data_IF_829947251725
#
_entry.id   IF_829947251725
#
_cell.length_a   1.000
_cell.length_b   1.000
_cell.length_c   1.000
_cell.angle_alpha   90.00
_cell.angle_beta   90.00
_cell.angle_gamma   90.00
#
_symmetry.space_group_name_H-M   'P 1'
#
loop_
_entity.id
_entity.type
_entity.pdbx_description
1 polymer ?
#
# COMPACT_ATOMS: atom_id res chain seq x y z
N UNK A 1 -5.35 -30.89 12.53
CA UNK A 1 -4.86 -29.52 12.71
C UNK A 1 -4.49 -28.56 12.08
N UNK A 2 -3.81 -28.65 11.20
CA UNK A 2 -3.62 -27.73 10.22
C UNK A 2 -4.75 -26.70 9.92
N UNK A 3 -5.82 -27.47 9.26
CA UNK A 3 -7.30 -26.90 8.50
C UNK A 3 -7.87 -25.87 9.90
N UNK A 4 -7.84 -26.24 11.04
CA UNK A 4 -8.35 -25.77 12.24
C UNK A 4 -7.20 -24.25 12.42
N UNK A 5 -6.03 -24.38 12.32
CA UNK A 5 -5.27 -23.42 12.74
C UNK A 5 -5.30 -22.33 11.48
N UNK A 6 -5.26 -22.80 10.32
CA UNK A 6 -5.41 -22.30 8.76
C UNK A 6 -6.75 -21.48 9.26
N UNK A 7 -7.67 -21.88 9.27
CA UNK A 7 -9.33 -21.31 9.11
C UNK A 7 -9.24 -20.29 10.83
N UNK A 8 -8.67 -20.33 12.25
CA UNK A 8 -8.69 -19.47 12.59
C UNK A 8 -7.76 -18.17 12.52
N UNK A 9 -6.66 -18.67 11.64
CA UNK A 9 -5.79 -17.33 11.30
C UNK A 9 -6.49 -16.73 9.98
N UNK A 10 -7.13 -17.10 9.36
CA UNK A 10 -7.93 -16.58 7.87
C UNK A 10 -9.16 -15.69 8.38
N UNK A 11 -9.75 -16.18 9.71
CA UNK A 11 -11.25 -15.06 10.11
C UNK A 11 -10.57 -14.80 10.71
N UNK A 12 -9.36 -14.58 11.27
CA UNK A 12 -8.69 -13.61 12.20
C UNK A 12 -8.61 -12.32 11.74
N UNK A 13 -8.53 -12.48 10.27
CA UNK A 13 -7.86 -11.29 9.39
C UNK A 13 -6.66 -10.66 9.70
N UNK A 14 -5.35 -11.80 10.00
CA UNK A 14 -4.15 -11.32 10.69
C UNK A 14 -4.26 -11.14 12.07
N UNK A 15 -5.17 -10.85 12.71
CA UNK A 15 -5.28 -10.01 13.79
C UNK A 15 -4.76 -11.06 14.75
N UNK A 16 -5.00 -12.06 14.49
CA UNK A 16 -4.07 -13.57 15.16
C UNK A 16 -2.99 -13.91 14.53
N UNK A 17 -1.55 -13.80 15.60
CA UNK A 17 -0.83 -14.85 15.00
C UNK A 17 -0.93 -16.10 14.38
N UNK A 18 0.09 -16.11 13.86
CA UNK A 18 -0.60 -17.69 13.08
C UNK A 18 -0.19 -18.97 13.81
N UNK A 19 1.29 -18.17 15.20
CA UNK A 19 1.43 -19.12 16.54
C UNK A 19 0.26 -19.03 17.41
N UNK A 20 -0.58 -18.03 17.89
CA UNK A 20 -1.63 -18.43 18.38
C UNK A 20 -2.82 -19.01 17.63
N UNK A 21 -2.57 -19.19 16.63
CA UNK A 21 -3.57 -19.80 16.27
C UNK A 21 -3.40 -21.58 15.94
N UNK A 22 -2.10 -21.64 15.78
CA UNK A 22 -1.61 -22.74 15.70
C UNK A 22 -1.81 -23.29 17.50
N UNK A 23 -1.56 -22.75 18.52
CA UNK A 23 -2.05 -23.01 19.60
C UNK A 23 -3.47 -23.51 20.25
N UNK A 24 -4.38 -22.56 19.65
CA UNK A 24 -6.13 -22.57 19.12
C UNK A 24 -6.43 -23.65 19.11
N UNK A 25 -5.56 -24.30 17.73
CA UNK A 25 -5.70 -25.56 17.10
C UNK A 25 -5.40 -26.79 17.69
N UNK A 26 -4.79 -26.76 19.18
CA UNK A 26 -3.97 -27.86 19.39
C UNK A 26 -2.68 -28.13 19.52
N UNK A 27 -2.28 -27.12 18.61
CA UNK A 27 -0.39 -27.65 18.82
C UNK A 27 0.33 -27.40 20.28
N UNK A 28 0.79 -28.25 20.31
CA UNK A 28 1.87 -27.85 21.49
C UNK A 28 3.15 -26.13 21.12
N UNK A 29 3.05 -25.48 22.49
CA UNK A 29 3.78 -24.30 22.39
C UNK A 29 5.31 -24.78 21.38
N UNK A 30 5.80 -25.40 21.54
CA UNK A 30 7.40 -26.08 20.91
C UNK A 30 7.44 -26.21 19.61
N UNK A 31 6.06 -26.86 19.10
CA UNK A 31 5.60 -26.27 17.70
C UNK A 31 4.91 -25.47 17.37
N UNK A 32 4.47 -24.72 17.94
CA UNK A 32 3.45 -23.15 17.87
C UNK A 32 4.23 -22.00 17.66
N UNK A 33 5.56 -22.12 18.40
CA UNK A 33 6.73 -21.54 18.39
C UNK A 33 7.55 -21.52 17.14
N UNK A 34 7.20 -22.09 15.70
CA UNK A 34 8.08 -22.43 15.02
C UNK A 34 6.60 -22.26 13.67
N UNK A 35 6.09 -20.90 13.63
CA UNK A 35 4.68 -21.27 12.54
C UNK A 35 5.34 -21.47 10.99
N UNK A 36 6.50 -21.57 10.79
CA UNK A 36 6.82 -21.62 9.45
C UNK A 36 6.73 -23.42 9.04
N UNK A 37 6.32 -24.18 9.89
CA UNK A 37 5.95 -25.63 9.87
C UNK A 37 4.70 -25.77 9.29
N UNK A 38 3.74 -24.83 9.53
CA UNK A 38 2.17 -24.27 8.83
C UNK A 38 2.60 -23.87 7.70
N UNK A 39 3.37 -22.58 7.79
CA UNK A 39 2.91 -21.61 6.20
C UNK A 39 4.05 -22.03 5.39
N UNK A 40 4.96 -23.11 5.54
CA UNK A 40 5.48 -23.58 4.30
C UNK A 40 4.35 -24.88 3.61
N UNK A 41 3.13 -25.33 4.04
CA UNK A 41 2.47 -26.79 3.61
C UNK A 41 2.08 -26.08 2.62
N UNK A 42 1.36 -27.55 1.77
CA UNK A 42 1.02 -27.11 0.37
C UNK A 42 -0.59 -26.81 1.01
N UNK A 43 -1.31 -27.27 1.88
CA UNK A 43 -2.42 -27.12 2.80
C UNK A 43 -2.94 -25.49 3.05
N UNK A 44 -1.61 -24.86 3.81
CA UNK A 44 -1.58 -23.53 3.56
C UNK A 44 -1.43 -22.20 2.68
N UNK A 45 -0.99 -22.71 1.32
CA UNK A 45 -1.07 -22.09 0.02
C UNK A 45 -2.58 -22.34 -0.48
N UNK A 46 -2.80 -23.54 -0.53
CA UNK A 46 -4.21 -23.75 -0.93
C UNK A 46 -4.94 -23.00 -0.18
N UNK A 47 -5.29 -23.30 1.15
CA UNK A 47 -5.98 -22.50 1.68
C UNK A 47 -6.02 -20.63 1.46
N UNK A 48 -5.04 -20.11 1.25
CA UNK A 48 -4.27 -18.69 1.30
C UNK A 48 -4.96 -18.92 -0.20
N UNK A 49 -4.41 -19.20 -1.13
CA UNK A 49 -5.63 -18.87 -2.53
C UNK A 49 -7.28 -19.34 -2.17
N UNK A 50 -7.76 -19.77 -1.61
CA UNK A 50 -9.06 -20.01 -1.95
C UNK A 50 -9.61 -18.91 -1.09
N UNK A 51 -8.82 -18.31 0.11
CA UNK A 51 -9.47 -17.00 1.14
C UNK A 51 -8.96 -15.34 0.58
N UNK A 52 -7.75 -15.90 -0.05
CA UNK A 52 -7.41 -14.52 -0.54
C UNK A 52 -6.49 -14.60 -1.89
N UNK A 53 -7.35 -15.02 -2.93
CA UNK A 53 -6.56 -15.17 -4.37
C UNK A 53 -5.51 -14.53 -4.69
N UNK A 54 -4.14 -14.80 -5.41
CA UNK A 54 -3.65 -14.11 -5.97
C UNK A 54 -4.04 -12.92 -7.06
N UNK A 55 -4.84 -13.37 -7.66
CA UNK A 55 -5.94 -12.52 -8.67
C UNK A 55 -6.17 -10.97 -7.83
N UNK A 56 -7.19 -11.37 -6.80
CA UNK A 56 -7.73 -10.33 -6.40
C UNK A 56 -7.07 -9.20 -5.72
N UNK A 57 -5.73 -9.70 -5.08
CA UNK A 57 -4.64 -9.36 -4.81
C UNK A 57 -3.93 -7.95 -5.70
N UNK A 58 -3.29 -8.55 -6.30
CA UNK A 58 -3.34 -7.72 -8.20
C UNK A 58 -4.30 -6.89 -8.50
N UNK A 59 -5.76 -7.01 -8.66
CA UNK A 59 -6.66 -6.33 -8.80
C UNK A 59 -6.61 -4.94 -8.12
N UNK A 60 -6.61 -5.75 -6.23
CA UNK A 60 -6.83 -4.09 -5.63
C UNK A 60 -5.74 -3.60 -5.69
N UNK A 61 -4.05 -3.93 -5.68
CA UNK A 61 -2.56 -3.14 -6.13
C UNK A 61 -3.19 -2.05 -7.02
N UNK A 62 -3.50 -3.02 -8.31
CA UNK A 62 -4.14 -1.82 -9.18
C UNK A 62 -4.83 -0.84 -9.23
N UNK A 63 -5.60 -1.10 -8.47
CA UNK A 63 -6.51 -0.15 -7.85
C UNK A 63 -6.16 1.36 -7.10
N UNK A 64 -4.80 0.42 -5.78
CA UNK A 64 -4.51 1.25 -5.05
C UNK A 64 -3.22 1.91 -5.86
N UNK A 65 -2.89 1.38 -6.84
CA UNK A 65 -2.07 2.42 -7.60
C UNK A 65 -2.43 3.56 -8.00
N UNK A 66 -3.80 3.60 -8.85
CA UNK A 66 -4.64 4.45 -9.22
C UNK A 66 -5.62 5.27 -8.34
N UNK A 67 -5.24 4.93 -7.57
CA UNK A 67 -6.10 5.63 -5.91
C UNK A 67 -6.58 7.05 -5.89
N UNK A 68 -7.79 7.45 -6.05
CA UNK A 68 -8.22 8.79 -6.08
C UNK A 68 -9.18 8.97 -4.72
N UNK A 69 -8.86 10.39 -4.40
CA UNK A 69 -9.82 10.66 -3.38
C UNK A 69 -10.98 11.83 -3.82
N UNK A 70 -12.22 12.18 -3.29
CA UNK A 70 -12.98 13.26 -3.87
C UNK A 70 -12.50 14.25 -2.80
N UNK A 71 -12.19 15.36 -2.99
CA UNK A 71 -12.18 16.58 -2.42
C UNK A 71 -12.64 17.49 -3.08
N UNK A 72 -12.78 18.78 -2.07
CA UNK A 72 -13.54 19.73 -2.44
C UNK A 72 -13.02 20.95 -2.22
N UNK A 73 -12.39 22.21 -3.14
CA UNK A 73 -11.45 23.26 -2.88
C UNK A 73 -12.85 24.94 -3.05
N UNK A 74 -12.29 25.53 -2.03
CA UNK A 74 -13.42 27.18 -1.90
C UNK A 74 -12.95 28.03 -3.22
N UNK A 75 -13.20 28.84 -4.08
CA UNK A 75 -12.88 30.04 -4.68
C UNK A 75 -13.49 30.66 -4.91
N UNK A 76 -13.16 32.03 -5.21
CA UNK A 76 -13.94 33.14 -4.69
C UNK A 76 -14.54 33.23 -6.85
N UNK A 77 -15.93 34.10 -6.88
CA UNK A 77 -16.50 33.98 -7.78
C UNK A 77 -16.09 34.58 -8.55
N UNK A 78 -15.20 35.89 -8.25
CA UNK A 78 -14.59 36.91 -10.10
C UNK A 78 -13.47 35.40 -10.61
N UNK A 79 -13.00 34.35 -10.28
CA UNK A 79 -12.18 33.40 -10.76
C UNK A 79 -12.66 32.67 -11.80
N UNK A 80 -12.55 32.58 -13.28
CA UNK A 80 -13.30 32.08 -13.75
C UNK A 80 -13.29 30.66 -14.47
N UNK A 81 -13.98 29.81 -13.90
CA UNK A 81 -14.23 28.55 -14.61
C UNK A 81 -13.21 27.64 -14.76
N UNK A 82 -13.00 28.49 -16.34
CA UNK A 82 -11.76 27.92 -17.06
C UNK A 82 -9.93 28.02 -16.11
N UNK A 83 -9.83 28.88 -15.54
CA UNK A 83 -8.79 28.87 -15.16
C UNK A 83 -8.95 28.28 -12.95
N UNK A 84 -9.88 27.96 -12.63
CA UNK A 84 -10.20 26.86 -11.77
C UNK A 84 -9.77 25.81 -12.02
N UNK A 85 -10.40 25.08 -13.67
CA UNK A 85 -9.78 23.83 -14.29
C UNK A 85 -8.48 23.71 -14.43
N UNK A 86 -7.95 24.59 -14.71
CA UNK A 86 -6.71 24.75 -15.26
C UNK A 86 -5.62 24.27 -13.87
N UNK A 87 -5.81 25.39 -12.87
CA UNK A 87 -5.28 25.01 -12.07
C UNK A 87 -5.35 23.68 -10.72
N UNK A 88 -6.49 22.90 -11.70
CA UNK A 88 -6.79 22.09 -11.16
C UNK A 88 -5.79 20.36 -12.07
N UNK A 89 -5.86 20.98 -12.82
CA UNK A 89 -5.29 20.17 -13.42
C UNK A 89 -4.04 20.13 -13.66
N UNK A 90 -3.35 21.61 -13.60
CA UNK A 90 -2.15 21.77 -13.26
C UNK A 90 -1.46 20.56 -11.80
N UNK A 91 -2.53 20.79 -10.73
CA UNK A 91 -2.25 20.07 -10.06
C UNK A 91 -1.93 18.50 -9.85
N UNK A 92 -2.51 18.14 -11.11
CA UNK A 92 -2.80 16.79 -11.75
C UNK A 92 -4.38 15.99 -10.93
N UNK A 93 -5.23 16.95 -10.62
CA UNK A 93 -6.48 17.12 -10.11
C UNK A 93 -7.21 17.15 -11.43
N UNK A 94 -8.30 16.19 -11.21
CA UNK A 94 -9.70 15.65 -12.21
C UNK A 94 -10.69 16.79 -11.74
N UNK A 95 -11.12 17.86 -12.29
CA UNK A 95 -12.40 18.34 -12.08
C UNK A 95 -13.37 17.51 -12.14
N UNK A 96 -14.71 17.86 -11.25
CA UNK A 96 -16.22 17.21 -11.87
C UNK A 96 -17.43 18.30 -11.76
N UNK A 97 -17.41 18.71 -10.66
CA UNK A 97 -18.78 19.69 -10.88
C UNK A 97 -18.30 20.71 -9.69
N UNK A 98 -18.87 22.11 -10.06
CA UNK A 98 -18.72 23.64 -9.27
C UNK A 98 -20.04 23.95 -9.68
N UNK A 99 -19.99 24.63 -7.83
CA UNK A 99 -21.07 25.32 -7.71
C UNK A 99 -21.22 26.78 -6.88
N UNK A 100 -21.97 27.58 -7.57
CA UNK A 100 -21.36 28.82 -7.02
C UNK A 100 -22.42 29.73 -6.62
N UNK A 101 -22.10 30.08 -5.30
CA UNK A 101 -23.21 30.58 -4.48
C UNK A 101 -22.96 32.43 -4.83
N UNK A 102 -24.03 32.67 -5.16
CA UNK A 102 -23.89 33.84 -5.23
C UNK A 102 -24.53 35.23 -4.33
N UNK A 103 -24.84 34.62 -3.55
CA UNK A 103 -25.34 35.57 -2.18
C UNK A 103 -23.28 35.78 -1.42
N UNK A 104 -22.66 34.24 -1.14
CA UNK A 104 -21.40 34.79 -0.15
C UNK A 104 -20.01 35.03 -1.14
N UNK A 105 -20.69 34.82 -2.95
CA UNK A 105 -19.26 35.07 -4.04
C UNK A 105 -18.57 34.22 -4.20
N UNK A 106 -18.60 32.90 -3.08
CA UNK A 106 -17.73 31.74 -3.59
C UNK A 106 -18.22 30.67 -4.57
N UNK A 107 -17.29 30.13 -5.47
CA UNK A 107 -17.36 28.78 -6.01
C UNK A 107 -16.74 27.53 -5.68
N UNK A 108 -17.97 26.77 -4.97
CA UNK A 108 -17.61 25.31 -4.84
C UNK A 108 -16.94 24.26 -5.28
N UNK A 109 -15.92 23.79 -5.51
CA UNK A 109 -15.78 22.55 -6.77
C UNK A 109 -15.35 21.52 -5.99
N UNK A 110 -15.96 20.24 -6.70
CA UNK A 110 -15.10 19.24 -6.50
C UNK A 110 -14.50 18.44 -6.82
N UNK A 111 -13.25 17.71 -6.72
CA UNK A 111 -12.51 17.07 -8.06
C UNK A 111 -11.72 16.27 -7.40
N UNK A 112 -11.07 15.04 -8.25
CA UNK A 112 -10.95 13.75 -7.40
C UNK A 112 -9.16 14.31 -7.66
N UNK A 113 -8.58 14.24 -6.33
CA UNK A 113 -7.20 14.22 -5.85
C UNK A 113 -6.49 12.98 -5.71
N UNK A 114 -5.34 12.75 -6.74
CA UNK A 114 -4.27 11.52 -6.54
C UNK A 114 -4.28 11.26 -4.75
N UNK A 115 -4.58 9.59 -4.52
CA UNK A 115 -4.12 9.40 -2.97
C UNK A 115 -2.81 9.28 -3.10
N UNK A 116 -1.81 10.13 -2.42
CA UNK A 116 -0.51 10.00 -2.76
C UNK A 116 -0.25 8.99 -1.62
N UNK A 117 -0.49 8.75 -0.70
CA UNK A 117 -0.33 8.30 0.61
C UNK A 117 -0.67 6.40 0.31
N UNK A 118 -2.00 5.82 0.03
CA UNK A 118 -2.29 4.76 -0.62
C UNK A 118 -1.21 4.28 -1.69
N UNK A 119 -1.14 5.33 -3.06
CA UNK A 119 -0.14 4.96 -4.37
C UNK A 119 1.12 5.36 -3.48
N UNK A 120 1.80 5.94 -2.87
CA UNK A 120 2.86 5.50 -2.21
C UNK A 120 3.29 4.10 -1.61
N UNK A 121 2.17 3.79 -0.79
CA UNK A 121 2.33 2.04 -0.69
C UNK A 121 1.98 0.84 -1.67
N UNK A 122 1.05 1.47 -2.27
CA UNK A 122 1.05 0.45 -3.16
C UNK A 122 2.29 0.68 -4.28
N UNK A 123 3.18 1.45 -4.68
CA UNK A 123 4.08 1.53 -5.31
C UNK A 123 5.45 0.77 -4.60
N UNK A 124 5.85 0.98 -3.38
CA UNK A 124 6.31 0.11 -2.37
C UNK A 124 6.27 -0.77 -1.82
N UNK A 125 5.53 -1.57 -2.26
CA UNK A 125 4.71 -3.14 -2.68
C UNK A 125 5.66 -3.47 -4.11
N UNK A 126 5.33 -2.66 -4.88
CA UNK A 126 5.90 -2.90 -6.41
C UNK A 126 6.98 -3.13 -6.12
N UNK A 127 7.90 -2.21 -5.74
CA UNK A 127 9.15 -2.44 -5.82
C UNK A 127 9.92 -3.57 -5.13
N UNK A 128 9.17 -4.12 -4.01
CA UNK A 128 9.32 -5.06 -2.90
C UNK A 128 9.10 -6.06 -3.97
N UNK A 129 8.37 -6.05 -4.73
CA UNK A 129 8.42 -7.74 -5.32
C UNK A 129 8.67 -7.58 -6.63
N UNK A 130 9.58 -6.41 -7.21
CA UNK A 130 10.51 -6.77 -8.33
C UNK A 130 12.04 -6.81 -7.80
N UNK A 131 12.18 -6.41 -6.49
CA UNK A 131 13.59 -6.93 -6.03
C UNK A 131 14.19 -5.67 -6.03
N UNK A 132 13.63 -4.48 -6.18
CA UNK A 132 14.63 -3.28 -6.80
C UNK A 132 14.53 -2.59 -5.53
N UNK A 133 14.53 -2.78 -4.68
CA UNK A 133 13.67 -2.02 -3.19
C UNK A 133 15.37 -2.70 -2.02
N UNK A 134 16.32 -1.81 -1.89
CA UNK A 134 16.87 -2.28 -0.53
C UNK A 134 16.49 -1.71 0.65
N UNK A 135 16.24 -2.50 1.46
CA UNK A 135 15.61 -1.74 2.92
C UNK A 135 17.23 -1.70 3.45
N UNK A 136 17.70 -0.39 3.89
CA UNK A 136 18.50 0.01 5.13
C UNK A 136 18.28 0.38 6.12
N UNK A 137 18.31 -0.37 7.01
CA UNK A 137 17.88 -1.11 8.34
C UNK A 137 18.39 -0.15 9.39
N UNK A 138 18.68 0.86 9.32
CA UNK A 138 19.99 1.79 10.69
C UNK A 138 19.08 1.79 12.04
N UNK A 139 19.72 0.67 13.11
CA UNK A 139 19.53 1.02 13.63
C UNK A 139 20.16 1.88 14.83
N UNK A 140 19.88 2.87 15.28
CA UNK A 140 19.75 4.27 15.68
C UNK A 140 19.21 3.42 17.11
N UNK A 141 20.39 2.63 17.68
CA UNK A 141 19.88 2.75 19.53
C UNK A 141 20.11 4.10 20.28
N UNK A 142 19.48 4.91 19.95
CA UNK A 142 19.52 6.07 21.01
C UNK A 142 19.23 5.37 22.47
N UNK A 143 19.94 5.99 23.15
CA UNK A 143 20.13 5.71 24.66
C UNK A 143 18.87 6.17 25.64
N UNK A 144 18.32 7.01 25.45
CA UNK A 144 17.48 7.99 25.99
C UNK A 144 15.94 7.86 25.75
N UNK A 145 15.08 6.99 25.20
CA UNK A 145 14.35 6.79 25.43
C UNK A 145 12.91 7.27 24.89
N UNK A 146 12.56 7.85 24.39
CA UNK A 146 11.65 9.32 24.03
C UNK A 146 11.55 8.73 22.23
N UNK A 147 10.07 8.66 21.68
CA UNK A 147 9.40 7.57 20.56
C UNK A 147 9.97 8.84 19.46
N UNK A 148 10.98 8.27 18.84
CA UNK A 148 11.53 8.72 17.27
C UNK A 148 10.70 8.00 16.46
N UNK A 149 10.25 9.30 15.44
CA UNK A 149 9.36 8.56 14.49
C UNK A 149 10.55 7.49 13.29
N UNK A 150 9.84 6.44 12.92
CA UNK A 150 10.70 5.79 12.11
C UNK A 150 10.72 6.15 10.57
N UNK A 151 11.73 7.27 10.25
CA UNK A 151 11.98 7.61 8.92
C UNK A 151 12.23 6.37 8.52
N UNK A 152 11.27 6.25 7.31
CA UNK A 152 11.56 5.23 6.06
C UNK A 152 12.74 5.63 4.96
N UNK A 153 13.96 5.82 5.16
CA UNK A 153 14.65 6.44 4.13
C UNK A 153 14.56 5.10 2.76
N UNK A 154 14.00 5.56 1.81
CA UNK A 154 13.90 4.91 0.54
C UNK A 154 14.39 5.51 -0.43
N UNK A 155 15.73 4.50 -0.61
CA UNK A 155 16.54 4.53 -1.81
C UNK A 155 16.13 3.88 -3.17
N UNK A 156 15.84 4.02 -3.78
CA UNK A 156 15.63 3.59 -5.05
C UNK A 156 17.03 2.98 -5.49
N UNK A 157 17.32 1.85 -6.18
CA UNK A 157 18.56 1.43 -6.71
C UNK A 157 18.46 1.36 -8.20
N UNK A 158 19.22 2.42 -8.96
CA UNK A 158 19.22 2.31 -10.76
C UNK A 158 19.77 1.41 -11.04
N UNK A 159 19.62 -0.25 -10.92
CA UNK A 159 20.69 -0.93 -11.70
C UNK A 159 20.79 -0.81 -13.13
N UNK A 160 21.95 -0.20 -13.15
CA UNK A 160 21.70 0.11 -15.05
C UNK A 160 23.06 -1.28 -15.16
N UNK A 161 22.33 -2.24 -15.56
CA UNK A 161 23.15 -3.81 -15.80
C UNK A 161 21.88 -4.26 -17.12
N UNK A 162 22.10 -3.57 -18.44
CA UNK A 162 22.13 -4.08 -19.52
C UNK A 162 22.46 -3.33 -20.69
N UNK A 163 23.35 -3.79 -21.78
CA UNK A 163 23.91 -3.38 -23.12
C UNK A 163 25.55 -2.44 -22.61
N UNK A 164 26.21 -3.55 -22.84
CA UNK A 164 27.34 -3.54 -24.09
C UNK A 164 28.05 -4.72 -24.02
N UNK A 165 27.83 -5.61 -24.75
CA UNK A 165 28.42 -6.31 -25.52
C UNK A 165 29.75 -5.39 -26.30
N UNK A 166 30.78 -6.08 -26.04
CA UNK A 166 31.78 -5.63 -27.08
C UNK A 166 31.46 -6.79 -28.36
N UNK A 167 31.57 -6.26 -29.17
CA UNK A 167 31.62 -6.77 -30.77
C UNK A 167 32.98 -6.64 -31.21
N UNK A 168 33.72 -7.52 -30.91
CA UNK A 168 35.05 -7.83 -31.38
C UNK A 168 34.75 -7.76 -33.21
N UNK A 169 35.94 -6.71 -34.01
CA UNK A 169 36.36 -7.51 -35.01
C UNK A 169 37.50 -6.41 -35.14
#
# INVERSE_FOLDING_TARGET
MQTKAIQIYVEGHGKVSVSESMRRAGYSDATAKNPSNLTRTMEWKEAMEAFLPDIDLLAKHHELLNAQKLESAKFPIWVPQERIREILLEAGCSPRNSETNPMTGVTVVWYYAPNHDAQAKALLLAYKLKGKLTEKVEHSVNPDGLYGNNELTITVVENSHDAEHPTGA
#
